data_IF_474556306850
#
_entry.id   IF_474556306850
#
_cell.length_a   1.000
_cell.length_b   1.000
_cell.length_c   1.000
_cell.angle_alpha   90.00
_cell.angle_beta   90.00
_cell.angle_gamma   90.00
#
_symmetry.space_group_name_H-M   'P 1'
#
loop_
_entity.id
_entity.type
_entity.pdbx_description
1 polymer ?
#
# COMPACT_ATOMS: atom_id res chain seq x y z
N UNK A 1 -31.81 12.98 19.77
CA UNK A 1 -32.08 11.42 19.34
C UNK A 1 -32.34 10.71 17.84
N UNK A 2 -32.89 11.62 17.13
CA UNK A 2 -33.56 11.57 15.52
C UNK A 2 -32.19 10.78 14.85
N UNK A 3 -30.61 11.94 15.19
CA UNK A 3 -29.49 12.01 14.43
C UNK A 3 -28.90 10.67 15.16
N UNK A 4 -28.93 10.02 16.53
CA UNK A 4 -28.59 8.67 16.61
C UNK A 4 -29.53 7.39 16.48
N UNK A 5 -30.68 7.66 15.88
CA UNK A 5 -31.32 6.05 15.76
C UNK A 5 -31.04 6.00 14.55
N UNK A 6 -31.15 7.33 13.39
CA UNK A 6 -31.12 6.88 11.86
C UNK A 6 -29.55 6.90 11.87
N UNK A 7 -27.95 6.93 12.20
CA UNK A 7 -26.85 6.34 12.44
C UNK A 7 -26.63 4.55 12.94
N UNK A 8 -27.50 4.58 13.56
CA UNK A 8 -28.33 2.89 14.54
C UNK A 8 -29.01 2.27 13.35
N UNK A 9 -29.71 3.05 12.55
CA UNK A 9 -30.70 2.10 11.32
C UNK A 9 -29.68 1.75 10.49
N UNK A 10 -28.49 3.38 10.12
CA UNK A 10 -27.64 2.49 9.14
C UNK A 10 -26.64 2.24 8.96
N UNK A 11 -26.08 1.69 10.20
CA UNK A 11 -24.90 0.58 10.84
C UNK A 11 -25.65 -0.58 10.43
N UNK A 12 -27.12 -0.81 11.24
CA UNK A 12 -27.66 -1.87 10.96
C UNK A 12 -27.70 -2.51 9.82
N UNK A 13 -28.49 -1.68 9.19
CA UNK A 13 -28.16 -2.02 7.34
C UNK A 13 -27.02 -2.18 6.73
N UNK A 14 -26.12 -1.77 7.01
CA UNK A 14 -24.70 -1.53 6.44
C UNK A 14 -24.48 -3.26 6.83
N UNK A 15 -24.24 -3.41 8.01
CA UNK A 15 -23.89 -4.42 9.01
C UNK A 15 -24.73 -5.76 8.03
N UNK A 16 -25.95 -5.43 8.07
CA UNK A 16 -26.92 -6.93 7.34
C UNK A 16 -26.26 -6.87 5.82
N UNK A 17 -26.12 -5.98 4.99
CA UNK A 17 -25.96 -6.11 3.75
C UNK A 17 -24.59 -6.52 3.88
N UNK A 18 -23.73 -6.06 4.10
CA UNK A 18 -21.81 -6.20 4.28
C UNK A 18 -21.57 -7.45 4.95
N UNK A 19 -21.95 -7.84 5.98
CA UNK A 19 -21.63 -9.11 7.01
C UNK A 19 -20.51 -9.89 6.35
N UNK A 20 -20.79 -10.18 5.23
CA UNK A 20 -20.16 -11.08 4.18
C UNK A 20 -18.44 -10.94 3.96
N UNK A 21 -17.96 -9.22 4.44
CA UNK A 21 -17.11 -9.19 4.28
C UNK A 21 -16.12 -9.02 5.27
N UNK A 22 -17.11 -9.09 6.56
CA UNK A 22 -16.42 -8.99 7.96
C UNK A 22 -15.09 -9.87 8.24
N UNK A 23 -14.80 -10.90 7.76
CA UNK A 23 -13.70 -11.98 7.83
C UNK A 23 -12.86 -10.70 6.97
N UNK A 24 -12.45 -10.22 6.11
CA UNK A 24 -11.69 -9.70 5.75
C UNK A 24 -11.46 -7.94 6.42
N UNK A 25 -12.53 -7.72 7.15
CA UNK A 25 -12.00 -6.47 7.58
C UNK A 25 -11.18 -6.68 8.86
N UNK A 26 -11.00 -8.23 9.61
CA UNK A 26 -10.55 -8.59 10.71
C UNK A 26 -9.17 -8.53 9.80
N UNK A 27 -8.98 -9.49 9.02
CA UNK A 27 -7.79 -9.52 8.49
C UNK A 27 -6.90 -7.94 8.26
N UNK A 28 -7.90 -6.83 7.58
CA UNK A 28 -7.56 -5.31 7.21
C UNK A 28 -7.01 -4.94 8.41
N UNK A 29 -8.08 -4.83 9.36
CA UNK A 29 -7.91 -4.52 10.69
C UNK A 29 -6.35 -4.75 11.44
N UNK A 30 -5.65 -5.90 11.32
CA UNK A 30 -4.24 -5.83 11.64
C UNK A 30 -3.06 -5.30 10.70
N UNK A 31 -3.41 -4.72 9.69
CA UNK A 31 -2.58 -4.20 8.58
C UNK A 31 -3.04 -2.60 8.56
N UNK A 32 -3.94 -1.84 8.72
CA UNK A 32 -4.58 -0.66 8.54
C UNK A 32 -4.26 0.25 9.76
N UNK A 33 -3.45 0.05 10.78
CA UNK A 33 -3.27 0.82 12.44
C UNK A 33 -3.34 1.85 12.30
N UNK A 34 -2.66 2.19 11.20
CA UNK A 34 -1.97 4.03 11.28
C UNK A 34 -2.68 4.81 10.57
N UNK A 35 -3.98 4.68 10.35
CA UNK A 35 -5.20 5.58 9.78
C UNK A 35 -4.91 6.07 8.39
N UNK A 36 -5.33 6.95 7.99
CA UNK A 36 -5.14 7.88 7.24
C UNK A 36 -4.18 8.87 7.05
N UNK A 37 -3.57 8.61 5.33
CA UNK A 37 -2.80 9.80 5.56
C UNK A 37 -2.89 10.95 4.52
N UNK A 38 -2.53 12.18 4.49
CA UNK A 38 -2.83 13.20 2.84
C UNK A 38 -1.53 12.74 2.26
N UNK A 39 -1.51 12.73 0.96
CA UNK A 39 -0.96 12.75 -0.36
C UNK A 39 -1.43 13.31 -1.58
N UNK A 40 -1.22 14.16 -1.98
CA UNK A 40 -1.11 15.01 -3.14
C UNK A 40 -2.51 15.39 -2.41
N UNK A 41 -2.86 16.24 -1.53
CA UNK A 41 -4.13 16.49 -1.25
C UNK A 41 -5.24 15.70 -0.92
N UNK A 42 -5.01 14.54 -1.21
CA UNK A 42 -5.94 13.60 -0.83
C UNK A 42 -5.65 12.39 0.38
N UNK A 43 -7.14 11.79 1.08
CA UNK A 43 -7.10 10.91 2.24
C UNK A 43 -6.66 9.92 1.83
N UNK A 44 -5.91 9.04 2.60
CA UNK A 44 -5.85 7.76 1.62
C UNK A 44 -4.97 6.72 2.46
N UNK A 45 -6.29 5.72 2.73
CA UNK A 45 -5.37 4.50 3.86
C UNK A 45 -4.39 4.24 3.76
N UNK A 46 -3.41 3.86 4.82
CA UNK A 46 -2.00 3.02 5.11
C UNK A 46 -2.39 1.77 5.56
N UNK A 47 -1.17 0.88 4.92
CA UNK A 47 -1.08 -0.27 4.90
C UNK A 47 -0.27 -1.13 5.08
N UNK A 48 0.22 -2.08 6.07
CA UNK A 48 1.12 -2.31 6.60
C UNK A 48 0.89 -4.19 5.85
N UNK A 49 1.82 -4.39 4.99
CA UNK A 49 2.13 -5.48 4.22
C UNK A 49 2.76 -6.74 5.13
N UNK A 50 2.40 -7.74 5.66
CA UNK A 50 2.88 -8.80 6.22
C UNK A 50 4.12 -9.29 5.84
N UNK A 51 4.96 -9.04 6.90
CA UNK A 51 6.46 -9.51 6.36
C UNK A 51 6.82 -11.12 6.45
N UNK A 52 8.05 -11.15 5.91
CA UNK A 52 8.65 -12.72 5.94
C UNK A 52 9.57 -12.97 6.80
N UNK A 53 9.17 -14.35 7.15
CA UNK A 53 9.87 -14.84 7.95
C UNK A 53 11.58 -14.45 8.16
N UNK A 54 12.04 -13.46 9.38
CA UNK A 54 13.32 -13.65 9.41
C UNK A 54 14.11 -14.69 10.41
N UNK A 55 15.28 -14.85 9.45
CA UNK A 55 16.40 -15.29 10.11
C UNK A 55 16.91 -15.33 11.25
N UNK A 56 16.60 -15.34 11.91
CA UNK A 56 16.85 -14.78 13.44
C UNK A 56 16.02 -14.66 14.93
N UNK A 57 14.89 -14.88 14.89
CA UNK A 57 14.50 -15.06 16.22
C UNK A 57 12.83 -15.69 16.43
N UNK A 58 12.85 -16.78 16.24
CA UNK A 58 11.58 -17.59 17.52
C UNK A 58 9.71 -17.55 16.98
N UNK A 59 9.67 -16.93 16.14
CA UNK A 59 8.36 -17.48 15.56
C UNK A 59 8.68 -17.41 14.15
N UNK A 60 9.09 -18.93 13.25
CA UNK A 60 9.35 -18.86 11.81
C UNK A 60 7.92 -18.87 11.41
N UNK A 61 7.06 -18.05 11.11
CA UNK A 61 6.29 -17.93 10.40
C UNK A 61 6.31 -18.13 8.85
N UNK A 62 6.36 -19.99 8.38
CA UNK A 62 6.64 -20.79 7.05
C UNK A 62 5.61 -19.70 5.90
N UNK A 63 6.76 -19.92 5.26
CA UNK A 63 6.29 -19.57 3.31
C UNK A 63 4.89 -19.70 3.27
N UNK A 64 4.13 -20.75 3.55
CA UNK A 64 2.62 -20.89 3.29
C UNK A 64 2.07 -20.00 4.17
N UNK A 65 2.43 -19.56 5.30
CA UNK A 65 1.86 -18.98 6.26
C UNK A 65 1.54 -17.38 5.65
N UNK A 66 2.45 -17.45 5.60
CA UNK A 66 3.12 -15.67 4.67
C UNK A 66 2.45 -15.65 3.86
N UNK A 67 2.34 -16.24 2.37
CA UNK A 67 1.45 -16.42 1.50
C UNK A 67 0.23 -16.06 1.22
N UNK A 68 -0.59 -17.12 2.15
CA UNK A 68 -1.94 -16.72 2.91
C UNK A 68 -1.77 -15.58 3.27
N UNK A 69 -1.56 -14.85 4.26
CA UNK A 69 -1.55 -13.59 5.09
C UNK A 69 -1.86 -12.69 3.77
N UNK A 70 -0.45 -12.56 3.12
CA UNK A 70 -0.75 -11.42 1.87
C UNK A 70 -1.83 -12.02 1.23
N UNK A 71 -1.70 -12.77 0.43
CA UNK A 71 -3.19 -12.51 -0.42
C UNK A 71 -4.39 -12.30 0.15
N UNK A 72 -4.48 -12.83 1.62
CA UNK A 72 -6.15 -12.26 2.49
C UNK A 72 -5.86 -10.88 2.74
N UNK A 73 -4.43 -9.96 2.40
CA UNK A 73 -4.73 -8.87 2.82
C UNK A 73 -5.12 -7.63 1.38
N UNK A 74 -4.73 -8.92 0.13
CA UNK A 74 -4.88 -8.24 -1.34
C UNK A 74 -6.45 -8.43 -1.77
N UNK A 75 -7.33 -9.99 -1.23
CA UNK A 75 -7.97 -9.92 -1.43
C UNK A 75 -9.28 -9.46 -0.25
N UNK A 76 -8.56 -8.56 0.70
CA UNK A 76 -9.55 -7.75 1.33
C UNK A 76 -9.46 -6.28 1.08
N UNK A 77 -8.25 -5.84 0.29
CA UNK A 77 -8.20 -4.62 -0.76
C UNK A 77 -9.22 -4.04 -1.73
N UNK A 78 -9.24 -5.54 -2.23
CA UNK A 78 -10.43 -5.65 -3.42
C UNK A 78 -11.29 -5.65 -3.33
N UNK A 79 -11.96 -6.07 -2.29
CA UNK A 79 -13.43 -6.44 -1.53
C UNK A 79 -13.93 -5.03 -1.28
N UNK A 80 -12.73 -4.65 -0.63
CA UNK A 80 -13.22 -2.80 0.02
C UNK A 80 -13.54 -1.92 -1.41
N UNK A 81 -12.47 -1.74 -2.01
CA UNK A 81 -11.91 -1.36 -3.29
C UNK A 81 -13.37 -1.24 -4.63
N UNK A 82 -13.91 -2.50 -4.75
CA UNK A 82 -15.38 -2.76 -4.90
C UNK A 82 -16.38 -2.35 -4.69
N UNK A 83 -16.72 -2.62 -2.90
CA UNK A 83 -17.67 -1.54 -2.13
C UNK A 83 -17.46 -0.56 -2.53
N UNK A 84 -16.45 -0.10 -2.14
CA UNK A 84 -16.57 1.51 -2.58
C UNK A 84 -17.30 1.84 -3.92
N UNK A 85 -16.66 1.01 -5.11
CA UNK A 85 -17.15 1.50 -6.35
C UNK A 85 -19.10 1.76 -6.53
N UNK A 86 -19.85 0.81 -5.66
CA UNK A 86 -20.65 0.78 -5.67
C UNK A 86 -21.89 1.44 -4.39
N UNK A 87 -21.15 1.85 -3.37
CA UNK A 87 -21.76 2.00 -2.23
C UNK A 87 -20.45 2.63 -0.97
N UNK A 88 -20.24 3.52 -1.78
CA UNK A 88 -19.04 4.30 -0.84
C UNK A 88 -19.38 4.80 0.36
N UNK A 89 -20.53 4.70 1.01
CA UNK A 89 -20.95 5.13 2.67
C UNK A 89 -20.28 3.76 3.20
N UNK A 90 -21.14 2.54 2.49
CA UNK A 90 -20.99 1.74 2.90
C UNK A 90 -19.23 1.05 3.39
N UNK A 91 -18.16 1.47 2.68
CA UNK A 91 -16.82 1.67 2.44
C UNK A 91 -16.36 2.27 3.49
N UNK A 92 -16.96 3.88 3.54
CA UNK A 92 -16.60 4.59 4.54
C UNK A 92 -16.71 3.70 6.05
N UNK A 93 -17.79 2.88 6.06
CA UNK A 93 -18.33 2.47 7.30
C UNK A 93 -17.55 1.30 7.46
N UNK A 94 -17.03 0.40 6.87
CA UNK A 94 -16.50 -0.54 7.06
C UNK A 94 -15.20 -0.66 7.34
N UNK A 95 -14.54 0.95 6.60
CA UNK A 95 -13.02 0.99 7.13
C UNK A 95 -13.13 1.67 8.48
N UNK A 96 -13.97 2.56 8.86
CA UNK A 96 -14.02 2.91 10.29
C UNK A 96 -14.51 1.75 11.15
N UNK A 97 -15.39 1.32 11.18
CA UNK A 97 -16.15 0.71 12.15
C UNK A 97 -15.92 -1.01 12.19
N UNK A 98 -15.26 -1.64 11.19
CA UNK A 98 -15.17 -2.91 11.01
C UNK A 98 -13.66 -3.05 11.15
N UNK A 99 -13.25 -2.15 10.60
CA UNK A 99 -11.46 -2.30 10.41
C UNK A 99 -10.61 -1.43 11.13
N UNK A 100 -11.38 -0.23 11.70
CA UNK A 100 -11.12 0.83 13.12
C UNK A 100 -10.09 1.93 12.79
N UNK A 101 -9.98 2.28 11.38
CA UNK A 101 -9.65 3.26 10.05
C UNK A 101 -9.64 4.58 11.44
N UNK A 102 -9.16 5.23 12.32
CA UNK A 102 -8.60 6.43 12.72
C UNK A 102 -9.70 7.81 11.52
N UNK A 103 -11.02 8.36 10.90
CA UNK A 103 -11.30 9.12 10.23
C UNK A 103 -11.40 10.32 10.91
N UNK A 104 -10.51 11.09 11.99
CA UNK A 104 -11.54 11.70 13.10
C UNK A 104 -12.61 12.10 13.55
N UNK A 105 -12.79 13.06 14.23
CA UNK A 105 -13.88 13.32 14.68
C UNK A 105 -15.10 14.18 14.44
N UNK A 106 -16.33 14.02 14.90
CA UNK A 106 -17.06 14.82 14.16
C UNK A 106 -16.95 16.35 14.39
N UNK A 107 -16.94 16.83 12.73
CA UNK A 107 -16.42 18.42 13.26
C UNK A 107 -14.89 18.50 12.49
N UNK A 108 -14.49 17.61 13.00
CA UNK A 108 -13.02 18.03 11.99
C UNK A 108 -12.81 17.66 10.30
N UNK A 109 -11.71 18.20 9.78
CA UNK A 109 -11.92 18.40 8.63
C UNK A 109 -11.14 17.24 7.77
N UNK A 110 -10.99 16.33 8.87
CA UNK A 110 -10.59 14.79 8.45
C UNK A 110 -11.71 13.72 8.54
N UNK A 111 -12.64 13.89 9.23
CA UNK A 111 -14.18 13.54 9.14
C UNK A 111 -14.97 13.97 8.51
N UNK A 112 -14.87 15.02 7.56
CA UNK A 112 -15.30 15.12 6.32
C UNK A 112 -14.85 14.70 5.03
N UNK A 113 -13.72 14.49 5.11
CA UNK A 113 -13.19 14.57 3.57
C UNK A 113 -13.22 13.31 3.21
N UNK A 114 -13.38 13.29 1.45
CA UNK A 114 -13.66 11.62 1.16
C UNK A 114 -12.45 11.19 0.98
N UNK A 115 -12.66 9.65 1.80
CA UNK A 115 -11.54 8.85 1.73
C UNK A 115 -11.22 7.98 0.19
N UNK A 116 -10.15 8.54 -0.16
CA UNK A 116 -10.17 7.61 -1.56
C UNK A 116 -9.98 6.20 -1.37
N UNK A 117 -10.07 5.21 -2.40
CA UNK A 117 -9.87 3.92 -2.60
C UNK A 117 -8.59 3.89 -2.74
N UNK A 118 -7.76 3.98 -2.34
CA UNK A 118 -6.16 4.29 -2.94
C UNK A 118 -5.48 3.89 -1.41
N UNK A 119 -4.27 3.57 -1.65
CA UNK A 119 -3.37 2.61 -0.30
C UNK A 119 -2.31 2.55 -0.54
N UNK A 120 -1.54 3.40 0.69
CA UNK A 120 -0.08 3.30 1.05
C UNK A 120 0.15 2.34 1.44
N UNK A 121 0.79 1.36 0.76
CA UNK A 121 1.40 -0.02 1.65
C UNK A 121 2.77 0.57 1.99
N UNK A 122 3.18 0.41 3.42
CA UNK A 122 4.25 0.25 4.06
C UNK A 122 4.78 -1.30 3.65
N UNK A 123 6.40 -0.69 3.49
CA UNK A 123 6.86 -2.22 2.70
C UNK A 123 8.02 -2.71 3.56
N UNK A 124 7.98 -3.20 4.92
CA UNK A 124 8.95 -3.52 5.66
C UNK A 124 10.28 -3.61 4.97
N UNK A 125 11.17 -2.87 5.50
CA UNK A 125 13.24 -2.90 5.23
C UNK A 125 13.25 -4.15 4.54
N UNK A 126 13.54 -5.40 4.73
CA UNK A 126 14.15 -6.02 5.12
C UNK A 126 13.32 -7.54 4.41
N UNK A 127 12.42 -7.81 4.46
CA UNK A 127 11.15 -8.64 3.88
C UNK A 127 11.01 -8.68 2.56
N UNK A 128 11.70 -7.58 1.82
CA UNK A 128 11.45 -7.29 -0.05
C UNK A 128 11.39 -8.80 -1.19
N UNK A 129 12.27 -9.37 -0.49
CA UNK A 129 12.73 -10.95 -1.88
C UNK A 129 12.66 -11.88 -1.09
N UNK A 130 11.74 -12.52 -2.20
CA UNK A 130 11.58 -14.18 -2.01
C UNK A 130 12.77 -14.73 -2.92
N UNK A 131 13.82 -15.67 -3.18
CA UNK A 131 13.62 -16.30 -3.90
C UNK A 131 13.27 -17.41 -4.85
N UNK A 132 12.57 -17.74 -5.72
CA UNK A 132 11.96 -18.57 -6.23
C UNK A 132 12.66 -20.30 -6.43
N UNK A 133 12.80 -21.19 -6.85
CA UNK A 133 12.94 -22.53 -6.61
C UNK A 133 14.32 -22.38 -7.93
N UNK A 134 14.10 -21.27 -9.16
CA UNK A 134 15.16 -21.54 -10.34
C UNK A 134 16.03 -20.58 -9.83
N UNK A 135 15.88 -20.07 -8.62
CA UNK A 135 16.90 -18.61 -7.85
C UNK A 135 17.01 -17.29 -8.59
N UNK A 136 15.42 -17.47 -8.88
CA UNK A 136 15.21 -15.77 -9.42
C UNK A 136 14.62 -14.77 -8.46
N UNK A 137 15.01 -13.61 -7.71
CA UNK A 137 14.65 -12.45 -7.15
C UNK A 137 13.36 -12.05 -7.54
N UNK A 138 12.17 -12.89 -6.55
CA UNK A 138 11.09 -12.08 -6.70
C UNK A 138 10.65 -11.20 -5.12
N UNK A 139 10.17 -10.29 -5.93
CA UNK A 139 9.71 -8.67 -5.24
C UNK A 139 7.96 -9.04 -5.27
N UNK A 140 7.90 -8.96 -3.17
CA UNK A 140 6.23 -8.87 -2.81
C UNK A 140 5.44 -7.73 -3.66
N UNK A 141 6.17 -6.69 -4.11
CA UNK A 141 5.70 -5.88 -4.53
C UNK A 141 5.15 -6.45 -6.65
N UNK A 142 6.12 -7.43 -7.17
CA UNK A 142 6.23 -7.86 -8.10
C UNK A 142 4.79 -9.10 -8.02
N UNK A 143 4.86 -9.66 -6.73
CA UNK A 143 3.35 -10.38 -6.51
C UNK A 143 2.20 -9.12 -6.33
N UNK A 144 2.58 -8.89 -5.49
CA UNK A 144 1.33 -7.62 -5.16
C UNK A 144 0.96 -6.86 -6.26
N UNK A 145 1.30 -6.42 -7.17
CA UNK A 145 0.89 -5.41 -8.86
C UNK A 145 1.00 -6.57 -9.74
N UNK A 146 1.30 -7.79 -9.72
CA UNK A 146 2.02 -8.30 -11.05
C UNK A 146 0.20 -8.83 -11.61
N UNK A 147 0.13 -9.22 -13.02
CA UNK A 147 -0.59 -9.86 -13.84
C UNK A 147 -1.22 -11.39 -13.29
N UNK A 148 -0.47 -12.38 -12.40
CA UNK A 148 -0.39 -12.99 -11.21
C UNK A 148 -0.81 -12.63 -10.24
N UNK A 149 -1.96 -11.92 -10.01
CA UNK A 149 -2.98 -11.93 -8.54
C UNK A 149 -3.35 -13.50 -8.79
N UNK A 150 -2.68 -14.09 -7.25
CA UNK A 150 -2.99 -15.54 -6.79
C UNK A 150 -4.12 -16.43 -7.31
N UNK A 151 -4.05 -17.64 -7.40
CA UNK A 151 -5.21 -18.56 -6.89
C UNK A 151 -5.88 -17.72 -6.31
N UNK A 152 -7.37 -17.27 -5.84
CA UNK A 152 -7.91 -16.57 -5.45
C UNK A 152 -8.93 -17.68 -4.61
N UNK A 153 -9.22 -17.24 -3.66
CA UNK A 153 -9.96 -18.13 -2.52
C UNK A 153 -11.35 -18.20 -3.14
N UNK A 154 -11.88 -19.63 -3.09
CA UNK A 154 -13.12 -19.68 -3.01
C UNK A 154 -14.18 -18.61 -2.75
N UNK A 155 -13.65 -18.45 -1.68
CA UNK A 155 -14.62 -17.42 -0.14
C UNK A 155 -14.73 -16.25 -0.93
N UNK A 156 -13.38 -15.50 -1.37
CA UNK A 156 -13.54 -14.13 -2.33
C UNK A 156 -13.91 -14.33 -3.57
N UNK A 157 -14.09 -15.42 -4.25
CA UNK A 157 -14.67 -15.05 -5.44
C UNK A 157 -16.32 -15.22 -5.45
N UNK A 158 -16.64 -16.13 -4.30
CA UNK A 158 -18.15 -15.41 -3.71
C UNK A 158 -18.45 -14.61 -3.00
N UNK A 159 -17.77 -13.75 -2.62
CA UNK A 159 -17.92 -12.60 -1.68
C UNK A 159 -17.83 -11.55 -3.20
N UNK A 160 -17.13 -11.51 -4.58
CA UNK A 160 -17.02 -10.56 -5.40
C UNK A 160 -18.35 -10.26 -6.04
N UNK A 161 -18.82 -11.92 -6.13
CA UNK A 161 -19.97 -12.70 -7.27
C UNK A 161 -21.15 -11.93 -6.33
N UNK A 162 -21.30 -11.40 -4.98
CA UNK A 162 -22.15 -11.24 -4.08
C UNK A 162 -21.65 -9.74 -4.06
N UNK A 163 -21.19 -8.80 -4.27
CA UNK A 163 -20.77 -7.93 -4.45
C UNK A 163 -20.95 -6.93 -5.73
N UNK A 164 -21.26 -7.78 -7.05
CA UNK A 164 -21.35 -7.58 -8.73
C UNK A 164 -22.84 -8.04 -8.43
N UNK A 165 -23.67 -8.43 -7.85
CA UNK A 165 -24.95 -8.67 -7.76
C UNK A 165 -26.19 -7.52 -7.23
N UNK A 166 -25.10 -6.54 -6.13
CA UNK A 166 -25.80 -5.31 -6.47
C UNK A 166 -25.86 -4.27 -7.13
N UNK A 167 -24.87 -4.41 -8.62
CA UNK A 167 -25.29 -3.36 -9.10
C UNK A 167 -25.00 -4.13 -10.81
N UNK A 168 -25.99 -3.87 -11.02
CA UNK A 168 -26.16 -4.99 -12.66
C UNK A 168 -25.22 -4.57 -13.75
N UNK A 169 -25.01 -3.17 -13.90
CA UNK A 169 -23.89 -2.32 -14.70
C UNK A 169 -21.92 -3.28 -14.26
N UNK A 170 -22.44 -3.76 -13.23
CA UNK A 170 -21.04 -4.38 -12.67
C UNK A 170 -20.93 -5.79 -13.14
N UNK A 171 -22.17 -6.32 -13.24
CA UNK A 171 -22.65 -7.97 -13.37
C UNK A 171 -22.04 -8.05 -15.20
N UNK A 172 -22.15 -7.12 -16.25
CA UNK A 172 -22.04 -7.04 -17.63
C UNK A 172 -21.12 -5.95 -18.04
N UNK A 173 -20.64 -5.43 -16.92
CA UNK A 173 -19.21 -4.60 -17.62
C UNK A 173 -17.48 -5.34 -17.65
N UNK A 174 -16.87 -5.04 -18.59
CA UNK A 174 -15.89 -5.89 -18.98
C UNK A 174 -14.88 -4.72 -18.08
N UNK A 175 -15.45 -3.64 -17.03
CA UNK A 175 -14.74 -2.92 -16.60
C UNK A 175 -13.78 -3.61 -15.53
N UNK A 176 -12.45 -3.45 -15.81
CA UNK A 176 -11.37 -3.71 -14.77
C UNK A 176 -11.18 -2.68 -13.62
N UNK A 177 -11.65 -2.86 -12.27
CA UNK A 177 -12.10 -2.10 -11.10
C UNK A 177 -10.14 -1.36 -10.96
N UNK A 178 -9.74 -0.77 -11.39
CA UNK A 178 -8.21 -0.33 -11.09
C UNK A 178 -7.70 0.37 -9.45
N UNK A 179 -7.32 -0.07 -8.71
CA UNK A 179 -7.30 0.31 -7.45
C UNK A 179 -5.42 0.51 -7.34
N UNK A 180 -5.46 1.77 -7.44
CA UNK A 180 -4.22 2.89 -7.34
C UNK A 180 -3.29 2.47 -5.98
N UNK A 181 -2.17 2.04 -6.14
CA UNK A 181 -1.17 1.64 -4.90
C UNK A 181 0.30 2.17 -4.81
N UNK A 182 0.46 3.17 -3.68
CA UNK A 182 1.65 3.64 -3.54
C UNK A 182 2.69 2.90 -2.95
N UNK A 183 3.94 3.02 -2.48
CA UNK A 183 4.62 2.54 -1.90
C UNK A 183 5.32 3.71 -1.03
N UNK A 184 5.44 3.45 0.48
CA UNK A 184 5.89 4.62 0.94
C UNK A 184 7.10 3.70 1.65
N UNK A 185 8.40 4.44 1.06
CA UNK A 185 9.61 3.88 1.85
C UNK A 185 10.31 5.08 2.37
N UNK A 186 9.55 4.44 3.78
CA UNK A 186 11.06 5.67 5.17
C UNK A 186 11.79 4.92 5.06
N UNK A 187 13.01 5.71 5.41
CA UNK A 187 14.28 5.43 5.93
C UNK A 187 14.78 5.84 7.76
N UNK A 188 14.32 5.01 8.56
CA UNK A 188 14.45 5.48 10.14
C UNK A 188 16.24 5.17 10.26
N UNK A 189 16.17 6.06 11.90
CA UNK A 189 17.64 5.83 12.09
C UNK A 189 17.84 4.96 13.08
N UNK A 190 19.34 3.95 12.78
CA UNK A 190 19.61 3.21 13.92
C UNK A 190 19.25 1.85 13.53
N UNK A 191 18.91 0.97 12.62
CA UNK A 191 18.39 0.45 11.92
C UNK A 191 19.25 -0.25 11.29
N UNK A 192 20.76 0.18 11.09
CA UNK A 192 21.76 -0.28 10.12
C UNK A 192 21.68 -0.71 8.98
N UNK A 193 20.27 -0.40 8.47
CA UNK A 193 19.68 -1.09 6.97
C UNK A 193 20.27 0.10 6.08
N UNK A 194 20.53 -1.32 4.68
CA UNK A 194 21.27 -0.41 3.46
C UNK A 194 19.50 -0.03 2.41
N UNK A 195 19.42 1.07 2.73
CA UNK A 195 18.67 2.04 2.46
C UNK A 195 18.80 1.77 0.74
N UNK A 196 20.31 2.34 0.22
CA UNK A 196 20.41 2.12 -0.83
C UNK A 196 19.93 0.96 -2.34
N UNK A 197 20.20 -0.14 -1.24
CA UNK A 197 20.05 -1.58 -1.92
C UNK A 197 18.70 -1.60 -2.31
N UNK A 198 17.90 -1.25 -0.68
CA UNK A 198 16.43 -1.41 -1.01
C UNK A 198 15.71 -0.02 -1.80
N UNK A 199 16.46 0.82 -2.27
CA UNK A 199 15.81 1.26 -3.26
C UNK A 199 15.43 1.17 -4.36
N UNK A 200 16.94 0.44 -5.26
CA UNK A 200 17.37 -0.11 -5.85
C UNK A 200 16.52 -1.81 -6.51
N UNK A 201 16.06 -2.33 -4.90
CA UNK A 201 15.44 -3.35 -5.31
C UNK A 201 13.81 -2.67 -5.89
N UNK A 202 13.38 -2.16 -5.03
CA UNK A 202 12.18 -1.63 -5.50
C UNK A 202 12.41 -0.98 -6.87
N UNK A 203 13.31 0.13 -7.81
CA UNK A 203 13.26 0.08 -9.18
C UNK A 203 13.08 -1.22 -9.54
N UNK A 204 13.58 -2.34 -9.25
CA UNK A 204 13.97 -3.58 -10.11
C UNK A 204 12.40 -4.24 -10.18
N UNK A 205 12.15 -4.34 -8.77
CA UNK A 205 10.37 -4.57 -8.78
C UNK A 205 9.56 -4.19 -9.61
N UNK A 206 9.38 -2.63 -9.80
CA UNK A 206 8.54 -1.36 -10.75
C UNK A 206 8.94 -2.04 -12.35
N UNK A 207 10.13 -1.94 -12.43
CA UNK A 207 10.65 -2.31 -13.80
C UNK A 207 10.01 -3.72 -14.28
N UNK A 208 10.30 -4.99 -13.27
CA UNK A 208 9.78 -5.88 -13.74
C UNK A 208 8.28 -6.28 -13.57
N UNK A 209 7.43 -5.60 -12.83
CA UNK A 209 5.72 -4.88 -13.12
C UNK A 209 5.62 -4.27 -14.12
N UNK A 210 6.21 -3.49 -14.41
CA UNK A 210 6.24 -2.89 -16.19
C UNK A 210 6.36 -3.24 -17.30
N UNK A 211 7.41 -4.60 -17.10
CA UNK A 211 7.84 -5.77 -18.10
C UNK A 211 6.78 -6.44 -18.33
N UNK A 212 6.40 -7.57 -17.04
CA UNK A 212 5.54 -8.33 -17.13
C UNK A 212 3.87 -7.63 -17.89
N UNK A 213 3.43 -6.36 -17.19
CA UNK A 213 2.58 -6.08 -18.18
C UNK A 213 2.57 -5.36 -19.69
N UNK A 214 3.98 -5.52 -19.92
CA UNK A 214 3.74 -5.63 -21.67
C UNK A 214 3.29 -6.39 -22.43
N UNK A 215 4.02 -7.66 -21.62
CA UNK A 215 3.79 -9.16 -22.57
C UNK A 215 2.29 -9.55 -22.50
N UNK A 216 1.21 -8.87 -21.78
CA UNK A 216 0.64 -9.86 -21.19
C UNK A 216 -0.85 -8.99 -21.29
N UNK A 217 -0.56 -7.63 -22.10
CA UNK A 217 -1.73 -6.95 -22.85
C UNK A 217 -2.83 -7.74 -23.31
N UNK A 218 -2.88 -9.39 -24.02
CA UNK A 218 -3.88 -9.63 -24.62
C UNK A 218 -4.73 -10.47 -24.28
N UNK A 219 -4.61 -10.90 -22.86
CA UNK A 219 -5.42 -12.18 -21.96
C UNK A 219 -6.09 -11.87 -20.39
N UNK A 220 -6.35 -10.35 -20.56
CA UNK A 220 -6.96 -10.44 -19.25
C UNK A 220 -8.42 -10.51 -19.17
N UNK A 221 -8.68 -12.08 -19.11
CA UNK A 221 -9.71 -12.59 -18.48
C UNK A 221 -9.57 -12.55 -16.78
N UNK A 222 -10.24 -11.63 -15.86
CA UNK A 222 -9.64 -11.45 -14.68
C UNK A 222 -10.07 -13.19 -13.82
N UNK A 223 -9.79 -12.80 -12.67
CA UNK A 223 -9.86 -13.99 -11.16
C UNK A 223 -11.83 -14.01 -11.21
N UNK A 224 -12.53 -13.45 -11.99
CA UNK A 224 -14.07 -13.65 -12.21
C UNK A 224 -14.56 -13.59 -13.18
N UNK A 225 -15.16 -13.86 -13.94
CA UNK A 225 -16.23 -13.56 -15.05
C UNK A 225 -16.67 -12.71 -14.87
N UNK A 226 -17.19 -11.55 -13.87
CA UNK A 226 -18.35 -10.94 -13.52
C UNK A 226 -17.58 -9.66 -13.04
N UNK A 227 -16.46 -10.08 -12.29
CA UNK A 227 -15.46 -8.67 -11.78
C UNK A 227 -14.02 -9.11 -11.94
N UNK A 228 -13.17 -7.76 -12.77
CA UNK A 228 -12.47 -7.96 -12.63
C UNK A 228 -11.36 -6.53 -12.39
N UNK A 229 -10.38 -7.35 -11.89
CA UNK A 229 -9.44 -5.93 -10.49
C UNK A 229 -7.94 -5.66 -11.21
N UNK A 230 -7.32 -4.45 -11.21
CA UNK A 230 -6.12 -4.47 -10.69
C UNK A 230 -5.27 -3.70 -9.88
N UNK A 231 -4.44 -4.20 -9.26
CA UNK A 231 -3.50 -3.06 -8.58
C UNK A 231 -2.39 -2.57 -9.36
N UNK A 232 -2.51 -1.13 -9.24
CA UNK A 232 -1.70 -0.12 -10.33
C UNK A 232 -0.46 0.59 -9.59
N UNK A 233 0.56 -0.03 -9.49
CA UNK A 233 1.53 0.83 -8.71
C UNK A 233 2.24 2.15 -9.18
N UNK A 234 1.59 3.31 -8.29
CA UNK A 234 2.10 4.56 -8.45
C UNK A 234 3.27 4.75 -7.99
N UNK A 235 3.84 6.54 -8.89
CA UNK A 235 4.84 6.83 -8.15
C UNK A 235 5.33 6.97 -6.50
N UNK A 236 6.51 6.78 -5.98
CA UNK A 236 6.88 6.19 -4.62
C UNK A 236 6.83 7.31 -3.68
N UNK A 237 6.61 7.38 -2.54
CA UNK A 237 6.79 8.72 -1.15
C UNK A 237 7.77 8.08 -0.78
N UNK A 238 8.99 9.04 -0.41
CA UNK A 238 10.37 8.24 -0.20
C UNK A 238 10.29 9.62 0.89
N UNK A 239 10.24 8.70 2.10
CA UNK A 239 10.17 9.46 3.25
C UNK A 239 11.45 9.26 4.23
N UNK A 240 12.47 10.55 3.94
CA UNK A 240 13.86 10.46 4.56
C UNK A 240 13.63 11.39 5.63
N UNK A 241 12.18 11.92 6.61
CA UNK A 241 12.45 13.08 7.52
C UNK A 241 13.00 12.60 9.02
N UNK A 242 13.22 11.21 9.18
CA UNK A 242 14.02 10.45 10.49
C UNK A 242 15.44 10.49 10.33
N UNK A 243 15.94 10.61 9.29
CA UNK A 243 17.42 10.51 8.89
C UNK A 243 18.20 11.00 7.97
N UNK A 244 19.89 10.94 8.82
CA UNK A 244 20.71 11.62 7.94
C UNK A 244 20.95 11.08 6.25
N UNK A 245 21.00 11.80 5.46
CA UNK A 245 20.83 11.46 4.21
C UNK A 245 22.74 11.26 3.90
N UNK A 246 23.11 9.93 3.30
CA UNK A 246 24.78 9.60 3.14
C UNK A 246 24.81 9.66 1.86
N UNK A 247 25.81 9.83 1.49
CA UNK A 247 26.24 9.84 0.15
C UNK A 247 25.76 8.79 -1.03
N UNK A 248 26.00 7.62 -0.57
CA UNK A 248 25.09 6.45 -1.15
C UNK A 248 23.54 6.41 -1.28
N UNK A 249 22.46 6.92 -0.18
CA UNK A 249 21.47 7.10 -0.29
C UNK A 249 21.42 7.93 -1.66
N UNK A 250 22.19 9.42 -1.33
CA UNK A 250 22.16 10.23 -2.21
C UNK A 250 22.14 9.90 -4.06
N UNK A 251 23.52 9.38 -4.28
CA UNK A 251 23.23 8.33 -5.53
C UNK A 251 22.33 7.75 -6.12
N UNK A 252 21.63 6.95 -4.96
CA UNK A 252 21.07 5.97 -5.20
C UNK A 252 19.47 6.80 -5.73
N UNK A 253 19.22 7.68 -4.94
CA UNK A 253 18.09 8.70 -5.09
C UNK A 253 18.34 9.23 -6.75
N UNK A 254 19.55 9.71 -7.02
CA UNK A 254 19.76 10.66 -8.01
C UNK A 254 19.78 9.24 -9.11
N UNK A 255 20.49 8.28 -9.22
CA UNK A 255 20.16 6.51 -9.59
C UNK A 255 18.96 6.41 -10.22
N UNK A 256 18.03 6.87 -9.46
CA UNK A 256 16.76 6.38 -9.38
C UNK A 256 15.81 7.58 -9.97
N UNK A 257 15.86 9.17 -10.21
CA UNK A 257 15.35 9.80 -10.85
C UNK A 257 15.91 9.95 -12.06
N UNK A 258 16.89 9.65 -12.48
CA UNK A 258 17.97 9.41 -13.74
C UNK A 258 17.36 8.52 -14.53
N UNK A 259 17.32 6.90 -14.08
CA UNK A 259 16.33 6.29 -14.46
C UNK A 259 14.88 6.24 -14.53
N UNK A 260 13.92 7.62 -14.50
CA UNK A 260 13.12 8.01 -14.30
C UNK A 260 11.77 6.69 -13.72
N UNK A 261 12.92 6.23 -12.59
CA UNK A 261 11.48 5.57 -11.29
C UNK A 261 11.25 6.77 -10.53
N UNK A 262 9.77 6.44 -10.44
CA UNK A 262 8.77 7.85 -10.17
C UNK A 262 9.05 8.01 -8.81
N UNK A 263 9.09 9.23 -8.29
CA UNK A 263 8.46 10.08 -6.82
C UNK A 263 7.47 10.82 -7.31
N UNK A 264 6.76 10.67 -6.12
CA UNK A 264 5.47 11.74 -6.06
C UNK A 264 5.70 12.25 -5.23
N UNK A 265 6.70 12.33 -4.08
CA UNK A 265 6.73 13.21 -2.97
C UNK A 265 8.36 12.73 -2.60
N UNK A 266 9.20 13.67 -1.99
CA UNK A 266 10.04 13.11 -0.85
C UNK A 266 10.01 14.02 -0.14
N UNK A 267 9.78 13.31 1.30
CA UNK A 267 9.84 13.97 2.50
C UNK A 267 11.23 14.14 2.98
N UNK A 268 11.54 15.44 3.06
CA UNK A 268 13.12 15.66 3.82
C UNK A 268 12.91 16.23 4.61
N UNK A 269 13.81 15.79 6.01
CA UNK A 269 13.49 16.77 7.32
C UNK A 269 15.31 17.30 7.21
N UNK A 270 15.00 18.86 6.82
CA UNK A 270 16.54 19.72 6.11
C UNK A 270 16.37 20.38 8.18
N UNK A 271 17.37 19.52 8.73
CA UNK A 271 17.63 20.14 10.27
C UNK A 271 19.23 20.72 9.46
N UNK A 272 18.83 22.14 9.16
CA UNK A 272 19.89 22.80 9.39
C UNK A 272 20.69 23.21 10.25
N UNK A 273 22.08 21.85 10.14
CA UNK A 273 22.84 22.04 11.36
C UNK A 273 23.36 23.31 11.27
N UNK A 274 22.90 24.35 12.02
CA UNK A 274 23.88 25.45 12.16
C UNK A 274 25.00 25.41 13.10
N UNK A 275 25.58 24.08 13.62
CA UNK A 275 26.94 24.28 13.77
C UNK A 275 27.91 23.62 13.27
N UNK A 276 28.57 24.34 12.15
CA UNK A 276 29.45 24.02 11.50
C UNK A 276 29.60 24.99 10.55
N UNK A 277 29.57 26.11 10.41
CA UNK A 277 29.92 27.75 10.44
C UNK A 277 30.99 28.30 10.90
N UNK A 278 31.79 27.48 12.40
CA UNK A 278 32.47 27.91 13.23
C UNK A 278 34.29 27.75 12.86
N UNK A 279 33.93 26.27 11.59
CA UNK A 279 35.44 25.39 11.58
C UNK A 279 36.07 25.82 10.28
N UNK A 280 35.49 26.83 9.53
CA UNK A 280 36.49 26.98 8.15
C UNK A 280 37.39 28.31 8.40
N UNK A 281 37.23 29.04 9.38
CA UNK A 281 38.39 30.15 9.78
C UNK A 281 39.46 29.32 10.27
N UNK A 282 40.25 29.37 9.29
CA UNK A 282 41.58 28.55 8.78
C UNK A 282 42.02 27.82 7.92
N UNK A 283 42.99 28.77 6.87
CA UNK A 283 43.75 29.65 6.89
C UNK A 283 44.40 29.62 5.63
N UNK A 284 43.96 31.19 4.61
CA UNK A 284 44.80 30.98 3.64
C UNK A 284 46.04 31.03 3.85
N UNK A 285 47.10 30.65 3.04
CA UNK A 285 48.46 30.58 2.94
C UNK A 285 48.55 32.32 2.35
N UNK A 286 49.65 32.99 3.49
CA UNK A 286 50.07 33.98 2.83
C UNK A 286 51.39 34.26 1.44
N UNK A 287 51.15 34.48 0.57
CA UNK A 287 52.02 34.58 -0.25
C UNK A 287 52.67 36.20 -1.14
N UNK A 288 53.83 36.37 -0.50
CA UNK A 288 54.15 37.13 -0.98
C UNK A 288 55.63 36.95 -1.47
#
# INVERSE_FOLDING_TARGET
>A
MAEREDRAAFAAAMTQHWRFLLSWCQVLKRCMHDGVQRVDGEVVVRVSLPSRPYSGNRLEKDQATFRKEFQEVQEGLVSLAAVAYIDYPAYRYLISDHVGVMLGNPGEELFAAVVKVKFILWVDEEGRVGKNEDGTVEYDLTQFCGPQQFEHSDKFIKALNQIAAFDEKLGQSDAVITIPVKVNFQVLVGTGNNYARSLLDIKEAEQAIKARRSSYVHNEKGANENLSFRFVLEPMILDICCADMTLEMVKSVETLMLANVWFTEIALNVWIFIWKMSLLRCKLPNSS
#
